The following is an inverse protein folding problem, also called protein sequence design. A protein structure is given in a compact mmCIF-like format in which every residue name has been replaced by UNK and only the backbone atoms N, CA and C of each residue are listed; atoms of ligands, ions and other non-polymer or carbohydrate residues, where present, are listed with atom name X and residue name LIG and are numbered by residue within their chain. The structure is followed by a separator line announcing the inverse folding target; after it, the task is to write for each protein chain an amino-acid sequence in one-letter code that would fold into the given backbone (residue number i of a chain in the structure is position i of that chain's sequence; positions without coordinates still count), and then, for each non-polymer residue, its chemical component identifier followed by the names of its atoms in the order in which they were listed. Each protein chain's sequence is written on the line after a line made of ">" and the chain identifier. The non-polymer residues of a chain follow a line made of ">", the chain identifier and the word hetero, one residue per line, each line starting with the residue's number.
data_IF_811715653658
#
_entry.id   IF_811715653658
#
_cell.length_a   1.000
_cell.length_b   1.000
_cell.length_c   1.000
_cell.angle_alpha   90.00
_cell.angle_beta   90.00
_cell.angle_gamma   90.00
#
_symmetry.space_group_name_H-M   'P 1'
#
loop_
_entity.id
_entity.type
_entity.pdbx_description
1 polymer ?
#
# COMPACT_ATOMS: atom_id res chain seq x y z
N UNK A 1 -23.77 -22.66 9.56
CA UNK A 1 -22.83 -23.09 8.85
C UNK A 1 -22.03 -22.90 8.01
N UNK A 2 -21.21 -21.86 7.96
CA UNK A 2 -20.15 -20.84 7.52
C UNK A 2 -18.79 -21.15 8.18
N UNK A 3 -18.68 -21.51 9.22
CA UNK A 3 -17.54 -21.85 9.54
C UNK A 3 -16.77 -23.14 8.76
N UNK A 4 -16.99 -24.25 8.91
CA UNK A 4 -16.63 -25.25 7.78
C UNK A 4 -16.19 -24.94 6.77
N UNK A 5 -16.83 -24.12 6.02
CA UNK A 5 -16.74 -23.86 4.38
C UNK A 5 -15.40 -22.91 4.88
N UNK A 6 -15.52 -21.82 5.09
CA UNK A 6 -14.15 -20.78 5.77
C UNK A 6 -12.98 -21.62 5.77
N UNK A 7 -12.75 -22.69 6.68
CA UNK A 7 -12.10 -23.15 7.06
C UNK A 7 -11.61 -24.30 6.26
N UNK A 8 -12.29 -24.51 5.16
CA UNK A 8 -11.85 -25.52 3.62
C UNK A 8 -11.58 -24.32 2.73
N UNK A 9 -11.95 -22.99 2.61
CA UNK A 9 -11.49 -22.53 1.86
C UNK A 9 -9.92 -21.88 1.79
N UNK A 10 -9.69 -21.46 3.25
CA UNK A 10 -8.22 -21.17 3.92
C UNK A 10 -7.57 -22.38 3.85
N UNK A 11 -8.00 -23.63 3.69
CA UNK A 11 -6.84 -24.48 3.58
C UNK A 11 -6.20 -24.98 2.03
N UNK A 12 -7.35 -24.99 1.25
CA UNK A 12 -7.54 -24.91 -0.20
C UNK A 12 -7.17 -23.76 -1.23
N UNK A 13 -7.51 -22.54 -0.42
CA UNK A 13 -7.20 -21.19 -1.72
C UNK A 13 -6.09 -21.94 -2.30
N UNK A 14 -5.35 -21.45 -3.47
CA UNK A 14 -4.35 -21.36 -4.24
C UNK A 14 -3.76 -19.82 -3.68
N UNK A 15 -2.72 -20.16 -2.86
CA UNK A 15 -1.57 -18.89 -2.66
C UNK A 15 -1.00 -18.12 -3.56
N UNK A 16 -0.87 -17.10 -4.42
CA UNK A 16 -0.57 -16.50 -5.50
C UNK A 16 1.33 -16.01 -4.88
N UNK A 17 2.10 -15.66 -4.94
CA UNK A 17 3.28 -15.18 -5.05
C UNK A 17 2.73 -13.34 -4.59
N UNK A 18 3.84 -12.43 -4.13
CA UNK A 18 3.44 -11.40 -3.84
C UNK A 18 4.54 -10.87 -5.42
N UNK A 19 4.32 -9.60 -5.55
CA UNK A 19 5.12 -9.03 -6.87
C UNK A 19 6.41 -9.38 -6.74
N UNK A 20 7.02 -9.38 -7.83
CA UNK A 20 8.75 -9.31 -8.10
C UNK A 20 9.41 -8.07 -7.94
N UNK A 21 10.43 -7.92 -7.14
CA UNK A 21 10.95 -6.67 -6.97
C UNK A 21 11.51 -6.00 -8.28
N UNK A 22 11.69 -4.83 -8.56
CA UNK A 22 11.60 -3.64 -7.45
C UNK A 22 10.48 -2.72 -6.76
N UNK A 23 10.14 -2.92 -5.50
CA UNK A 23 8.41 -2.56 -5.16
C UNK A 23 8.75 -0.76 -5.23
N UNK A 24 9.27 0.18 -5.69
CA UNK A 24 9.95 0.80 -6.21
C UNK A 24 9.61 1.56 -7.22
N UNK A 25 9.91 2.47 -8.22
CA UNK A 25 10.00 3.40 -9.09
C UNK A 25 9.41 4.99 -9.33
N UNK A 26 9.18 5.18 -10.35
CA UNK A 26 9.40 6.27 -11.18
C UNK A 26 8.08 5.92 -12.41
N UNK A 27 6.98 7.25 -12.34
CA UNK A 27 6.23 6.77 -13.52
C UNK A 27 6.36 8.43 -14.01
N UNK A 28 6.50 8.31 -15.30
CA UNK A 28 6.23 9.43 -16.35
C UNK A 28 4.94 10.06 -16.53
N UNK A 29 4.51 11.18 -17.16
CA UNK A 29 3.30 11.53 -17.95
C UNK A 29 3.53 10.92 -18.83
N UNK A 30 2.48 10.19 -19.48
CA UNK A 30 2.08 9.78 -21.24
C UNK A 30 2.00 10.50 -21.84
N UNK A 31 1.67 11.90 -21.81
CA UNK A 31 1.50 12.78 -22.88
C UNK A 31 1.32 14.10 -22.29
N UNK A 32 2.71 14.66 -22.25
CA UNK A 32 2.60 16.29 -21.36
C UNK A 32 3.79 16.65 -22.75
N UNK A 33 3.77 17.12 -23.33
CA UNK A 33 4.87 18.29 -24.60
C UNK A 33 5.45 19.21 -23.25
N UNK A 34 5.28 19.41 -21.59
CA UNK A 34 5.34 20.50 -20.96
C UNK A 34 5.32 19.04 -19.98
N UNK A 35 7.01 19.09 -19.85
CA UNK A 35 7.32 18.03 -18.55
C UNK A 35 7.00 19.99 -17.44
N UNK A 36 6.13 19.65 -16.13
CA UNK A 36 6.29 20.74 -15.57
C UNK A 36 7.78 21.20 -14.69
N UNK A 37 7.98 21.87 -14.66
CA UNK A 37 9.04 22.20 -13.57
C UNK A 37 9.17 22.24 -12.55
N UNK A 38 8.12 21.05 -12.04
CA UNK A 38 7.47 21.25 -10.44
C UNK A 38 8.67 20.11 -10.01
N UNK A 39 8.80 19.46 -8.64
CA UNK A 39 9.48 18.84 -8.08
C UNK A 39 8.42 17.29 -8.30
N UNK A 40 9.15 16.21 -8.08
CA UNK A 40 8.54 14.85 -8.30
C UNK A 40 7.73 14.88 -6.81
N UNK A 41 6.36 14.45 -7.65
CA UNK A 41 5.77 13.89 -6.39
C UNK A 41 5.87 12.36 -5.86
N UNK A 42 5.77 12.55 -4.20
CA UNK A 42 6.16 11.39 -3.66
C UNK A 42 4.89 10.74 -2.66
N UNK A 43 4.85 9.21 -3.63
CA UNK A 43 3.74 8.36 -3.11
C UNK A 43 4.50 7.02 -2.59
N UNK A 44 3.88 6.96 -0.98
CA UNK A 44 3.94 5.75 -0.66
C UNK A 44 2.73 5.39 -0.44
N UNK A 45 2.19 3.46 -0.78
CA UNK A 45 1.38 2.70 -0.93
C UNK A 45 1.65 1.39 0.31
N UNK A 46 0.69 1.74 1.38
CA UNK A 46 1.61 0.88 2.86
C UNK A 46 0.37 -0.53 3.08
N UNK A 47 0.98 -2.06 3.23
CA UNK A 47 -0.50 -2.47 3.17
C UNK A 47 -0.39 -3.89 3.24
N UNK A 48 -1.40 -4.55 3.06
CA UNK A 48 -1.58 -5.78 3.08
C UNK A 48 -1.66 -6.43 1.79
N UNK A 49 -1.98 -7.61 1.04
CA UNK A 49 -1.59 -8.63 0.21
C UNK A 49 -2.06 -7.12 -1.38
N UNK A 50 -3.07 -6.78 -1.57
CA UNK A 50 -3.49 -5.62 -2.40
C UNK A 50 -1.72 -5.04 -2.64
N UNK A 51 -1.20 -4.40 -1.65
CA UNK A 51 -0.06 -3.17 -1.65
C UNK A 51 0.97 -4.32 -2.22
N UNK A 52 1.19 -5.52 -1.68
CA UNK A 52 2.50 -6.35 -1.75
C UNK A 52 2.25 -7.23 -3.55
N UNK A 53 0.98 -6.58 -4.12
CA UNK A 53 0.64 -7.04 -5.48
C UNK A 53 0.97 -8.74 -5.68
N UNK A 54 -0.11 -9.67 -4.63
CA UNK A 54 0.05 -10.61 -4.95
C UNK A 54 -1.43 -11.04 -6.39
N UNK A 55 -0.34 -12.06 -6.87
CA UNK A 55 -0.79 -12.27 -8.25
C UNK A 55 -1.12 -11.58 -9.51
N UNK A 56 0.06 -10.30 -9.35
CA UNK A 56 0.99 -10.02 -10.28
C UNK A 56 2.08 -10.30 -10.27
N UNK A 57 3.04 -10.00 -11.46
CA UNK A 57 4.13 -10.19 -11.90
C UNK A 57 4.66 -9.23 -10.96
N UNK A 58 4.50 -8.35 -11.64
CA UNK A 58 5.73 -6.80 -11.13
C UNK A 58 4.79 -6.04 -10.52
N UNK A 59 5.90 -5.33 -9.40
CA UNK A 59 4.85 -3.70 -8.51
C UNK A 59 4.00 -2.79 -9.42
N UNK A 60 4.61 -2.67 -11.02
CA UNK A 60 4.32 -1.62 -12.03
C UNK A 60 2.56 -2.02 -12.04
N UNK A 61 1.94 -3.45 -11.79
CA UNK A 61 1.07 -3.88 -12.23
C UNK A 61 0.08 -4.11 -11.63
N UNK A 62 0.61 -3.46 -9.90
CA UNK A 62 -0.16 -3.85 -9.17
C UNK A 62 -0.55 -1.94 -8.47
N UNK A 63 -1.15 -2.05 -7.39
CA UNK A 63 -1.92 -0.92 -6.76
C UNK A 63 -0.97 0.02 -7.33
N UNK A 64 0.11 -0.11 -6.50
CA UNK A 64 0.91 1.58 -6.56
C UNK A 64 1.73 1.89 -7.65
N UNK A 65 2.16 0.78 -8.50
CA UNK A 65 2.68 0.96 -9.90
C UNK A 65 1.20 2.06 -10.42
N UNK A 66 0.40 1.21 -10.53
CA UNK A 66 -1.17 2.35 -11.25
C UNK A 66 -1.46 3.16 -10.74
N UNK A 67 -1.97 2.88 -9.17
CA UNK A 67 -2.32 4.38 -8.79
C UNK A 67 -0.92 5.31 -9.11
N UNK A 68 0.34 5.34 -9.17
CA UNK A 68 1.45 5.99 -9.60
C UNK A 68 0.97 6.81 -10.98
N UNK A 69 0.93 6.00 -11.76
CA UNK A 69 0.78 6.11 -12.98
C UNK A 69 -0.49 6.94 -13.29
N UNK A 70 -1.71 7.07 -13.03
CA UNK A 70 -2.77 7.40 -12.98
C UNK A 70 -2.44 9.13 -12.14
N UNK A 71 -2.02 9.14 -10.97
CA UNK A 71 -1.04 10.28 -10.43
C UNK A 71 -0.26 11.49 -11.39
N UNK A 72 0.46 10.18 -12.07
CA UNK A 72 1.16 11.38 -12.98
C UNK A 72 0.74 11.79 -14.35
N UNK A 73 0.11 10.86 -14.89
CA UNK A 73 -0.82 11.44 -16.03
C UNK A 73 -1.70 12.70 -16.10
N UNK A 74 -2.81 12.22 -14.46
CA UNK A 74 -3.65 13.69 -13.64
C UNK A 74 -2.68 14.62 -13.52
N UNK A 75 -1.84 15.15 -13.28
CA UNK A 75 -0.90 16.61 -12.48
C UNK A 75 -0.10 16.58 -13.84
N UNK A 76 0.40 15.87 -14.72
CA UNK A 76 1.01 16.06 -15.64
C UNK A 76 2.74 16.16 -15.22
N UNK A 77 2.75 15.51 -14.10
CA UNK A 77 3.78 15.52 -13.32
C UNK A 77 4.78 14.01 -12.75
N UNK A 78 6.01 13.73 -12.86
CA UNK A 78 6.28 12.88 -12.69
C UNK A 78 6.22 12.15 -10.93
N UNK A 79 6.13 10.97 -10.81
CA UNK A 79 5.46 10.32 -9.65
C UNK A 79 6.77 9.27 -9.85
N UNK A 80 7.40 9.15 -7.97
CA UNK A 80 8.14 9.07 -7.65
C UNK A 80 7.52 7.93 -6.45
N UNK A 81 7.28 6.64 -6.94
CA UNK A 81 6.77 5.77 -5.80
C UNK A 81 7.30 4.54 -4.94
N UNK A 82 6.85 4.23 -4.10
CA UNK A 82 7.14 2.85 -2.92
C UNK A 82 5.86 2.28 -2.51
N UNK A 83 5.97 1.06 -2.56
CA UNK A 83 5.19 -0.23 -2.44
C UNK A 83 5.96 -0.40 -0.71
N UNK A 84 4.89 -0.74 0.08
CA UNK A 84 5.74 -1.33 1.34
C UNK A 84 4.29 -2.23 1.87
N UNK A 85 4.49 -3.81 1.04
CA UNK A 85 3.24 -4.65 1.60
C UNK A 85 3.40 -5.56 1.97
N UNK A 86 2.86 -6.68 2.83
CA UNK A 86 2.75 -7.83 3.03
C UNK A 86 1.40 -9.03 3.09
N UNK A 87 1.71 -9.62 2.16
CA UNK A 87 -0.09 -10.99 2.20
C UNK A 87 0.51 -11.26 3.66
N UNK A 88 -1.04 -11.04 3.96
CA UNK A 88 -1.57 -11.28 5.67
C UNK A 88 -1.56 -10.14 6.30
N UNK A 89 -1.02 -9.20 6.15
CA UNK A 89 -0.67 -8.31 6.82
C UNK A 89 -1.75 -7.95 7.62
N UNK A 90 -1.84 -7.22 8.61
CA UNK A 90 -2.95 -6.79 10.03
C UNK A 90 -2.49 -5.40 10.43
N UNK A 91 -3.19 -4.40 10.56
CA UNK A 91 -2.56 -3.02 11.21
C UNK A 91 -1.60 -3.26 12.22
N UNK A 92 -1.76 -3.90 12.84
CA UNK A 92 -0.42 -4.52 13.80
C UNK A 92 1.01 -4.95 13.34
N UNK A 93 1.02 -5.70 12.13
CA UNK A 93 2.32 -6.41 11.34
C UNK A 93 2.46 -5.17 10.71
N UNK A 94 1.44 -4.47 10.08
CA UNK A 94 2.13 -3.06 9.83
C UNK A 94 2.95 -1.71 9.94
N UNK A 95 2.44 -1.89 11.24
CA UNK A 95 2.91 -0.85 12.53
C UNK A 95 4.41 -1.42 13.03
N UNK A 96 4.23 -2.44 12.97
CA UNK A 96 5.43 -3.58 13.92
C UNK A 96 6.64 -3.85 13.07
N UNK A 97 6.02 -4.09 12.19
CA UNK A 97 7.36 -4.76 10.71
C UNK A 97 7.10 -4.39 9.22
N UNK A 98 6.82 -3.75 9.09
CA UNK A 98 6.46 -3.10 7.50
C UNK A 98 7.31 -1.58 8.10
N UNK A 99 6.36 -0.63 8.85
CA UNK A 99 6.63 0.54 9.33
C UNK A 99 8.34 1.04 9.30
N UNK A 100 9.05 -0.09 10.01
CA UNK A 100 10.60 -0.18 10.13
C UNK A 100 11.25 -0.35 9.38
N UNK A 101 10.87 -0.38 7.95
CA UNK A 101 11.31 -0.80 6.66
C UNK A 101 11.61 0.13 5.92
N UNK A 102 11.03 1.53 6.30
CA UNK A 102 10.53 2.57 5.15
C UNK A 102 12.04 3.47 5.95
N UNK A 103 12.37 4.19 4.83
CA UNK A 103 13.44 5.36 5.40
C UNK A 103 12.91 6.19 5.65
N UNK A 104 13.34 7.53 6.93
CA UNK A 104 12.43 8.58 7.22
C UNK A 104 12.70 9.63 5.77
N UNK A 105 11.72 9.72 5.72
CA UNK A 105 11.60 11.09 4.65
C UNK A 105 9.93 11.22 4.91
N UNK A 106 10.09 12.94 3.86
CA UNK A 106 8.50 13.03 3.39
C UNK A 106 8.21 12.35 2.23
N UNK A 107 6.58 12.83 2.09
CA UNK A 107 5.96 12.22 1.21
C UNK A 107 4.57 13.10 0.74
N UNK A 108 4.14 12.99 -0.41
CA UNK A 108 3.21 14.27 -0.96
C UNK A 108 1.96 13.78 -0.42
N UNK A 109 1.86 11.79 -0.64
CA UNK A 109 0.27 11.10 -0.25
C UNK A 109 1.00 10.00 0.11
N UNK A 110 0.56 9.89 1.19
CA UNK A 110 0.55 8.32 1.84
C UNK A 110 -0.79 7.50 1.63
N UNK A 111 -1.17 6.27 1.24
CA UNK A 111 -2.11 5.83 1.48
C UNK A 111 -2.14 3.77 2.22
N UNK A 112 -2.84 4.15 2.79
CA UNK A 112 -2.89 3.29 3.80
C UNK A 112 -4.21 1.46 3.65
N UNK A 113 -3.38 0.70 3.08
CA UNK A 113 -4.70 -0.09 2.37
C UNK A 113 -4.50 -1.72 3.75
N UNK A 114 -5.31 -1.05 4.47
CA UNK A 114 -5.19 -2.52 5.58
C UNK A 114 -6.68 -2.46 6.07
N UNK A 115 -7.64 -3.73 6.04
CA UNK A 115 -8.63 -4.10 6.91
C UNK A 115 -9.46 -5.38 7.11
N UNK A 116 -9.14 -6.06 5.78
CA UNK A 116 -9.23 -6.92 5.19
C UNK A 116 -8.88 -8.21 6.15
N UNK A 117 -7.51 -8.55 6.53
CA UNK A 117 -6.96 -9.71 7.09
C UNK A 117 -7.46 -9.18 8.67
N UNK A 118 -7.08 -7.88 9.15
CA UNK A 118 -7.72 -7.98 10.22
C UNK A 118 -9.23 -8.64 10.83
N UNK A 119 -10.25 -8.49 9.75
CA UNK A 119 -11.11 -9.00 9.64
C UNK A 119 -11.30 -9.95 10.09
N UNK A 120 -10.61 -10.68 9.08
CA UNK A 120 -10.56 -12.35 8.85
C UNK A 120 -10.17 -12.74 10.26
N UNK A 121 -9.01 -12.38 10.70
CA UNK A 121 -8.54 -12.99 12.09
C UNK A 121 -9.05 -12.31 12.89
N UNK A 122 -10.29 -11.99 13.24
CA UNK A 122 -11.57 -11.47 14.13
C UNK A 122 -10.51 -10.32 14.90
N UNK A 123 -9.56 -9.32 14.48
CA UNK A 123 -9.04 -8.46 15.61
C UNK A 123 -9.84 -7.48 16.26
N UNK A 124 -9.54 -7.84 17.33
CA UNK A 124 -10.82 -6.75 17.86
C UNK A 124 -10.79 -4.85 17.66
N UNK A 125 -11.38 -4.74 17.74
CA UNK A 125 -11.88 -3.13 17.02
C UNK A 125 -11.52 -2.47 17.90
N UNK A 126 -11.46 -2.46 19.27
CA UNK A 126 -9.75 -1.57 20.05
C UNK A 126 -8.73 -1.56 19.60
N UNK A 127 -8.22 -2.75 19.40
CA UNK A 127 -6.98 -2.84 18.75
C UNK A 127 -6.56 -2.56 17.42
N UNK A 128 -7.42 -3.00 16.88
CA UNK A 128 -7.53 -2.12 15.20
C UNK A 128 -7.37 -0.51 15.04
N UNK A 129 -8.15 0.09 15.43
CA UNK A 129 -8.24 1.21 16.22
C UNK A 129 -7.45 1.74 16.92
N UNK A 130 -6.59 1.26 17.64
CA UNK A 130 -4.99 1.86 18.13
C UNK A 130 -4.26 1.96 17.11
N UNK A 131 -3.83 0.80 16.48
CA UNK A 131 -2.69 0.46 15.52
C UNK A 131 -2.99 1.60 14.69
N UNK A 132 -4.22 1.61 14.03
CA UNK A 132 -4.42 2.42 13.02
C UNK A 132 -4.44 4.04 13.45
N UNK A 133 -4.90 4.31 14.56
CA UNK A 133 -4.19 5.99 15.60
C UNK A 133 -2.51 5.82 14.91
N UNK A 134 -2.04 4.85 15.37
CA UNK A 134 -0.28 4.93 15.34
C UNK A 134 0.30 5.22 14.15
N UNK A 135 -0.12 4.47 13.33
CA UNK A 135 -0.33 4.89 11.79
C UNK A 135 -0.29 6.08 11.41
N UNK A 136 -1.49 6.64 11.38
CA UNK A 136 -1.94 7.84 11.03
C UNK A 136 -1.32 8.85 11.73
N UNK A 137 -0.62 8.99 12.97
CA UNK A 137 -0.25 10.03 13.68
C UNK A 137 1.54 10.12 13.33
N UNK A 138 1.79 8.60 13.14
CA UNK A 138 3.00 8.57 12.36
C UNK A 138 3.37 9.26 10.85
N UNK A 139 2.59 9.06 9.81
CA UNK A 139 2.39 9.14 8.96
C UNK A 139 2.13 11.22 8.80
N UNK A 140 0.72 12.00 9.41
CA UNK A 140 0.55 12.83 9.53
C UNK A 140 1.47 14.03 9.80
N UNK A 141 2.62 13.31 10.70
CA UNK A 141 4.03 14.43 10.77
C UNK A 141 4.51 14.00 9.83
N UNK A 142 4.50 13.52 8.52
CA UNK A 142 5.45 12.84 7.44
C UNK A 142 5.29 12.96 5.80
N UNK A 143 3.59 13.36 5.62
CA UNK A 143 3.02 13.67 4.86
C UNK A 143 2.07 14.57 4.40
N UNK A 144 2.29 15.04 3.23
CA UNK A 144 0.79 16.08 3.14
C UNK A 144 -0.20 15.87 3.85
N UNK A 145 -0.73 14.36 2.85
CA UNK A 145 -2.26 13.63 2.91
C UNK A 145 -1.74 12.58 2.80
N UNK A 146 -2.73 11.84 3.87
CA UNK A 146 -2.62 10.39 4.14
C UNK A 146 -4.23 9.77 4.19
N UNK A 147 -4.26 8.70 3.10
CA UNK A 147 -5.30 8.07 2.63
C UNK A 147 -5.58 6.58 3.80
N UNK A 148 -6.77 6.20 3.74
CA UNK A 148 -7.13 5.09 4.50
C UNK A 148 -8.27 4.48 4.09
N UNK A 149 -8.06 3.03 3.29
CA UNK A 149 -9.04 2.44 2.71
C UNK A 149 -9.23 1.13 3.26
#
# INVERSE_FOLDING_TARGET
>A
MLLPQALWVKKTALRLPEAALPWQGVCEPGLSDQISSYSNLRLLVIGESTVAGVGVDAQQEALCGQLAQQLADAWARPVVWQACGRNGATASVCRQELLPLLEPQHWDLVVIVLGVNDTTHLTPRWRWRRELKHLLAYFSARADQVLLT
#
